data_IF_324473265643
#
_entry.id   IF_324473265643
#
_cell.length_a   1.000
_cell.length_b   1.000
_cell.length_c   1.000
_cell.angle_alpha   90.00
_cell.angle_beta   90.00
_cell.angle_gamma   90.00
#
_symmetry.space_group_name_H-M   'P 1'
#
loop_
_entity.id
_entity.type
_entity.pdbx_description
1 polymer ?
#
# COMPACT_ATOMS: atom_id res chain seq x y z
N UNK A 1 -14.20 -30.56 -10.74
CA UNK A 1 -13.60 -31.28 -11.94
C UNK A 1 -12.62 -30.20 -12.16
N UNK A 2 -10.92 -30.15 -12.52
CA UNK A 2 -10.27 -29.38 -12.86
C UNK A 2 -9.86 -29.61 -14.30
N UNK A 3 -10.32 -28.64 -15.25
CA UNK A 3 -9.95 -28.51 -16.80
C UNK A 3 -8.21 -28.97 -16.74
N UNK A 4 -7.75 -29.87 -17.90
CA UNK A 4 -6.27 -29.93 -17.87
C UNK A 4 -5.62 -28.04 -18.69
N UNK A 5 -4.87 -27.78 -18.17
CA UNK A 5 -4.46 -26.38 -19.28
C UNK A 5 -3.55 -26.47 -20.41
N UNK A 6 -2.89 -28.00 -20.48
CA UNK A 6 -2.37 -27.92 -21.99
C UNK A 6 -3.46 -28.70 -22.88
N UNK A 7 -4.30 -29.52 -22.11
CA UNK A 7 -5.32 -30.34 -22.65
C UNK A 7 -6.37 -28.99 -23.46
N UNK A 8 -6.33 -28.01 -22.81
CA UNK A 8 -7.63 -26.70 -23.03
C UNK A 8 -6.70 -25.99 -24.12
N UNK A 9 -5.18 -25.77 -23.59
CA UNK A 9 -4.01 -25.22 -24.99
C UNK A 9 -4.32 -25.80 -26.45
N UNK A 10 -3.74 -27.03 -26.56
CA UNK A 10 -3.89 -27.95 -27.59
C UNK A 10 -5.15 -27.64 -28.50
N UNK A 11 -6.71 -28.01 -27.62
CA UNK A 11 -7.82 -27.19 -28.22
C UNK A 11 -8.03 -27.02 -28.95
N UNK A 12 -7.64 -25.57 -28.36
CA UNK A 12 -7.73 -23.79 -28.78
C UNK A 12 -6.86 -23.64 -29.93
N UNK A 13 -5.47 -23.94 -29.76
CA UNK A 13 -4.99 -23.95 -31.30
C UNK A 13 -4.84 -24.43 -32.14
N UNK A 14 -5.62 -25.83 -32.05
CA UNK A 14 -6.21 -26.57 -32.99
C UNK A 14 -7.56 -25.48 -33.86
N UNK A 15 -8.05 -24.81 -32.86
CA UNK A 15 -9.18 -23.93 -33.76
C UNK A 15 -8.52 -23.04 -35.30
N UNK A 16 -9.16 -22.84 -36.27
CA UNK A 16 -9.43 -21.80 -37.14
C UNK A 16 -9.83 -20.50 -36.08
N UNK A 17 -8.95 -19.41 -35.98
CA UNK A 17 -9.38 -17.89 -36.17
C UNK A 17 -9.19 -17.78 -34.30
N UNK A 18 -8.73 -18.80 -33.67
CA UNK A 18 -7.94 -18.82 -32.33
C UNK A 18 -6.81 -18.49 -32.02
N UNK A 19 -6.27 -17.63 -31.48
CA UNK A 19 -4.74 -16.98 -31.10
C UNK A 19 -4.82 -17.32 -30.02
N UNK A 20 -4.16 -17.85 -29.29
CA UNK A 20 -3.68 -17.43 -27.96
C UNK A 20 -2.84 -16.67 -27.18
N UNK A 21 -3.36 -15.89 -26.22
CA UNK A 21 -2.95 -14.60 -25.81
C UNK A 21 -2.30 -15.10 -23.73
N UNK A 22 -0.67 -14.98 -23.73
CA UNK A 22 0.21 -15.16 -22.80
C UNK A 22 -0.82 -14.61 -22.11
N UNK A 23 -0.54 -15.15 -20.62
CA UNK A 23 -1.10 -14.65 -19.37
C UNK A 23 0.27 -15.16 -18.48
N UNK A 24 0.68 -14.14 -18.19
CA UNK A 24 1.69 -13.91 -17.28
C UNK A 24 1.62 -14.31 -15.91
N UNK A 25 2.87 -15.61 -15.26
CA UNK A 25 2.59 -15.69 -13.94
C UNK A 25 1.43 -16.31 -13.69
N UNK A 26 0.85 -17.07 -14.41
CA UNK A 26 -0.46 -17.89 -13.86
C UNK A 26 -0.59 -19.35 -15.32
N UNK A 27 -0.14 -20.37 -14.94
CA UNK A 27 -0.06 -21.88 -15.98
C UNK A 27 -1.44 -22.27 -15.90
N UNK A 28 -2.32 -21.92 -14.98
CA UNK A 28 -3.16 -22.88 -14.84
C UNK A 28 -4.69 -21.23 -15.41
N UNK A 29 -4.21 -20.59 -16.22
CA UNK A 29 -5.32 -19.50 -16.86
C UNK A 29 -4.82 -19.64 -18.44
N UNK A 30 -5.62 -20.49 -19.19
CA UNK A 30 -5.49 -20.30 -20.85
C UNK A 30 -6.32 -18.92 -21.45
N UNK A 31 -6.26 -18.40 -22.21
CA UNK A 31 -6.31 -16.88 -22.76
C UNK A 31 -6.25 -17.58 -24.42
N UNK A 32 -7.57 -16.73 -25.10
CA UNK A 32 -7.73 -17.11 -26.19
C UNK A 32 -7.98 -15.46 -26.72
N UNK A 33 -7.87 -14.74 -28.41
CA UNK A 33 -8.30 -13.96 -29.13
C UNK A 33 -9.28 -14.98 -29.70
N UNK A 34 -10.29 -14.76 -30.15
CA UNK A 34 -11.15 -15.63 -30.86
C UNK A 34 -11.90 -14.77 -32.29
N UNK A 35 -11.58 -15.18 -33.66
CA UNK A 35 -12.27 -14.15 -34.73
C UNK A 35 -12.00 -12.84 -34.48
N UNK A 36 -11.01 -12.21 -33.44
CA UNK A 36 -10.65 -11.20 -33.21
C UNK A 36 -11.64 -9.96 -32.93
N UNK A 37 -12.75 -10.64 -32.10
CA UNK A 37 -13.99 -9.86 -31.90
C UNK A 37 -14.20 -10.33 -29.90
N UNK A 38 -13.65 -11.45 -29.33
CA UNK A 38 -13.64 -11.66 -28.52
C UNK A 38 -12.08 -12.98 -27.55
N UNK A 39 -12.53 -12.06 -26.37
CA UNK A 39 -10.99 -12.76 -25.77
C UNK A 39 -12.18 -13.81 -24.22
N UNK A 40 -11.59 -14.76 -24.77
CA UNK A 40 -11.97 -16.24 -24.05
C UNK A 40 -10.94 -16.31 -23.05
N UNK A 41 -11.24 -16.41 -21.62
CA UNK A 41 -10.47 -16.80 -20.56
C UNK A 41 -10.82 -18.05 -20.16
N UNK A 42 -10.09 -18.77 -19.72
CA UNK A 42 -10.77 -20.05 -19.01
C UNK A 42 -9.36 -20.29 -18.03
N UNK A 43 -10.17 -20.27 -16.58
CA UNK A 43 -9.59 -20.90 -15.20
C UNK A 43 -9.67 -22.07 -15.23
N UNK A 44 -8.87 -22.97 -15.62
CA UNK A 44 -9.07 -24.34 -15.27
C UNK A 44 -9.12 -25.15 -13.96
N UNK A 45 -8.59 -24.45 -13.18
CA UNK A 45 -8.91 -25.00 -11.94
C UNK A 45 -10.38 -24.81 -11.84
N UNK A 46 -10.79 -23.70 -12.01
CA UNK A 46 -12.26 -23.43 -11.02
C UNK A 46 -12.86 -24.08 -12.22
N UNK A 47 -13.25 -24.06 -13.93
CA UNK A 47 -13.76 -24.86 -14.45
C UNK A 47 -14.66 -23.21 -15.10
N UNK A 48 -14.13 -22.21 -14.80
CA UNK A 48 -14.80 -20.97 -14.84
C UNK A 48 -14.23 -20.09 -16.17
N UNK A 49 -15.32 -19.81 -17.33
CA UNK A 49 -14.65 -19.27 -18.72
C UNK A 49 -15.32 -17.66 -18.64
N UNK A 50 -14.20 -16.96 -19.15
CA UNK A 50 -14.81 -15.64 -18.82
C UNK A 50 -14.88 -15.17 -20.64
N UNK A 51 -15.99 -14.18 -20.82
CA UNK A 51 -15.68 -14.30 -22.40
C UNK A 51 -16.12 -12.41 -22.33
N UNK A 52 -14.92 -11.93 -22.62
CA UNK A 52 -14.56 -10.44 -23.20
C UNK A 52 -15.30 -10.04 -24.16
N UNK A 53 -16.06 -8.63 -24.65
CA UNK A 53 -16.05 -8.38 -25.75
C UNK A 53 -16.43 -6.70 -25.80
N UNK A 54 -15.95 -6.00 -26.62
CA UNK A 54 -15.72 -4.68 -26.93
C UNK A 54 -18.05 -4.67 -27.25
N UNK A 55 -18.68 -3.86 -26.86
CA UNK A 55 -20.08 -3.27 -26.56
C UNK A 55 -20.14 -2.56 -28.08
N UNK A 56 -20.14 -2.28 -29.05
CA UNK A 56 -19.70 -1.68 -30.03
C UNK A 56 -21.09 -0.76 -29.98
N UNK A 57 -22.26 -0.72 -29.07
CA UNK A 57 -23.82 -0.12 -29.46
C UNK A 57 -23.86 0.98 -28.38
N UNK A 58 -22.77 1.22 -27.69
CA UNK A 58 -22.20 2.03 -26.22
C UNK A 58 -21.84 3.38 -27.00
N UNK A 59 -21.79 4.02 -26.29
CA UNK A 59 -21.48 5.82 -26.30
C UNK A 59 -20.16 5.72 -26.53
N UNK A 60 -19.78 4.50 -25.34
CA UNK A 60 -18.17 4.96 -25.39
C UNK A 60 -18.17 3.09 -25.75
N UNK A 61 -16.87 2.84 -26.30
CA UNK A 61 -16.63 1.59 -26.13
C UNK A 61 -16.10 0.41 -24.72
N UNK A 62 -17.06 0.09 -24.24
CA UNK A 62 -17.21 -0.79 -22.80
C UNK A 62 -16.52 -2.05 -23.31
N UNK A 63 -16.12 -2.94 -22.35
CA UNK A 63 -15.80 -4.61 -22.59
C UNK A 63 -16.80 -4.94 -21.69
N UNK A 64 -17.43 -5.51 -22.26
CA UNK A 64 -18.63 -6.76 -21.45
C UNK A 64 -18.14 -7.93 -21.08
N UNK A 65 -18.59 -8.48 -19.96
CA UNK A 65 -18.00 -9.60 -19.27
C UNK A 65 -19.03 -10.93 -19.59
N UNK A 66 -18.92 -11.94 -20.13
CA UNK A 66 -19.74 -12.95 -19.77
C UNK A 66 -19.40 -14.09 -19.04
N UNK A 67 -19.86 -14.71 -18.12
CA UNK A 67 -19.22 -15.71 -17.16
C UNK A 67 -19.94 -16.86 -17.16
N UNK A 68 -19.22 -18.44 -17.16
CA UNK A 68 -19.80 -19.24 -17.14
C UNK A 68 -19.33 -19.92 -16.10
N UNK A 69 -19.26 -20.80 -15.41
CA UNK A 69 -18.63 -21.31 -14.08
C UNK A 69 -19.51 -23.31 -14.44
N UNK A 70 -18.16 -24.13 -13.64
CA UNK A 70 -18.52 -25.54 -13.28
C UNK A 70 -18.34 -25.97 -14.24
N UNK A 71 -17.84 -25.59 -15.72
CA UNK A 71 -17.12 -26.22 -16.90
C UNK A 71 -16.35 -27.36 -16.43
N UNK A 72 -16.43 -28.75 -16.41
CA UNK A 72 -15.21 -29.40 -16.50
C UNK A 72 -15.09 -30.28 -17.51
N UNK A 73 -15.56 -30.12 -19.21
CA UNK A 73 -15.55 -30.64 -20.26
C UNK A 73 -15.29 -29.80 -20.98
N UNK A 74 -13.90 -30.25 -22.02
CA UNK A 74 -13.89 -29.65 -22.83
C UNK A 74 -14.26 -29.52 -24.19
N UNK A 75 -14.94 -30.34 -24.70
CA UNK A 75 -16.06 -29.89 -25.90
C UNK A 75 -17.01 -28.65 -25.12
N UNK A 76 -17.66 -28.38 -24.25
CA UNK A 76 -18.18 -27.15 -23.51
C UNK A 76 -17.15 -26.19 -23.78
N UNK A 77 -15.60 -26.46 -23.74
CA UNK A 77 -14.60 -25.28 -23.80
C UNK A 77 -14.78 -24.89 -25.30
N UNK A 78 -14.34 -25.71 -26.00
CA UNK A 78 -14.35 -26.27 -27.93
C UNK A 78 -15.56 -25.17 -28.06
N UNK A 79 -16.99 -25.70 -27.80
CA UNK A 79 -18.18 -25.01 -28.36
C UNK A 79 -18.18 -23.27 -27.86
N UNK A 80 -17.21 -22.79 -26.50
CA UNK A 80 -17.31 -21.49 -26.60
C UNK A 80 -16.07 -20.89 -27.51
N UNK A 81 -15.06 -21.67 -27.63
CA UNK A 81 -13.73 -21.39 -28.50
C UNK A 81 -14.69 -21.24 -29.92
N UNK A 82 -15.32 -22.28 -30.67
CA UNK A 82 -15.71 -22.07 -31.77
C UNK A 82 -16.96 -20.90 -32.09
N UNK A 83 -17.75 -20.28 -30.95
CA UNK A 83 -19.27 -19.76 -31.21
C UNK A 83 -19.32 -18.95 -29.84
N UNK A 84 -18.03 -18.39 -29.87
CA UNK A 84 -18.35 -17.00 -28.13
C UNK A 84 -19.81 -16.27 -27.98
N UNK A 85 -20.30 -16.48 -27.45
CA UNK A 85 -21.74 -15.73 -27.42
C UNK A 85 -21.46 -14.27 -27.95
N UNK A 86 -22.74 -14.57 -28.59
CA UNK A 86 -22.66 -13.01 -28.83
C UNK A 86 -23.18 -12.16 -27.30
N UNK A 87 -22.75 -10.69 -26.97
CA UNK A 87 -23.22 -9.79 -26.18
C UNK A 87 -24.77 -9.70 -26.67
N UNK A 88 -25.67 -10.22 -26.13
CA UNK A 88 -26.88 -10.05 -26.79
C UNK A 88 -27.38 -8.72 -25.33
N UNK A 89 -27.62 -8.18 -25.94
CA UNK A 89 -28.11 -6.62 -25.09
C UNK A 89 -29.05 -7.15 -23.96
N UNK A 90 -28.83 -6.65 -22.77
CA UNK A 90 -29.61 -6.59 -22.10
C UNK A 90 -30.74 -5.99 -22.23
N UNK A 91 -32.03 -6.58 -22.53
CA UNK A 91 -33.43 -6.06 -23.30
C UNK A 91 -33.49 -5.30 -22.57
N UNK A 92 -33.73 -3.76 -23.41
CA UNK A 92 -34.17 -2.56 -22.58
C UNK A 92 -35.98 -2.92 -22.51
N UNK A 93 -36.34 -3.76 -22.75
CA UNK A 93 -37.54 -4.25 -22.39
C UNK A 93 -37.48 -4.82 -21.18
N UNK A 94 -36.76 -4.86 -20.57
CA UNK A 94 -36.33 -5.64 -19.24
C UNK A 94 -36.39 -3.93 -18.28
N UNK A 95 -36.22 -2.69 -18.91
CA UNK A 95 -36.21 -1.47 -18.69
C UNK A 95 -37.61 -0.58 -18.67
N UNK A 96 -38.36 -0.44 -18.40
CA UNK A 96 -40.10 -0.40 -19.37
C UNK A 96 -39.85 1.30 -19.61
N UNK A 97 -39.20 2.29 -20.72
CA UNK A 97 -40.15 2.59 -21.31
C UNK A 97 -39.88 2.84 -22.90
N UNK A 98 -41.14 4.08 -23.37
CA UNK A 98 -42.63 3.66 -24.35
C UNK A 98 -41.58 3.99 -25.31
N UNK A 99 -42.22 3.63 -26.84
CA UNK A 99 -41.99 3.67 -28.26
C UNK A 99 -42.59 5.41 -28.81
N UNK A 100 -41.65 5.16 -30.30
CA UNK A 100 -42.19 5.70 -31.12
C UNK A 100 -41.00 6.81 -31.45
N UNK A 101 -40.28 6.80 -32.44
CA UNK A 101 -40.42 7.82 -33.68
C UNK A 101 -39.28 7.47 -34.72
N UNK A 102 -39.86 8.21 -36.40
CA UNK A 102 -38.81 7.76 -37.55
C UNK A 102 -37.43 9.14 -36.95
N UNK A 103 -36.46 8.39 -37.31
CA UNK A 103 -35.53 9.02 -37.19
C UNK A 103 -35.26 10.03 -38.42
N UNK A 104 -34.71 11.14 -38.23
CA UNK A 104 -34.39 12.22 -38.39
C UNK A 104 -33.16 12.79 -39.72
N UNK A 105 -32.97 12.67 -40.74
CA UNK A 105 -31.68 12.80 -41.59
C UNK A 105 -31.06 13.85 -41.17
N UNK A 106 -31.00 14.93 -40.12
CA UNK A 106 -30.25 15.94 -39.67
C UNK A 106 -29.86 15.51 -38.16
N UNK A 107 -29.99 14.17 -37.80
CA UNK A 107 -29.62 13.81 -36.28
C UNK A 107 -27.99 13.13 -37.25
N UNK A 108 -28.17 12.59 -38.28
CA UNK A 108 -27.42 11.34 -39.02
C UNK A 108 -26.33 12.32 -39.50
N UNK A 109 -26.29 13.45 -39.72
CA UNK A 109 -25.54 14.84 -39.95
C UNK A 109 -24.59 14.85 -38.82
N UNK A 110 -25.51 15.00 -37.34
CA UNK A 110 -24.91 15.28 -36.24
C UNK A 110 -24.27 14.26 -35.53
N UNK A 111 -24.51 13.16 -35.69
CA UNK A 111 -23.84 12.19 -35.69
C UNK A 111 -22.74 11.64 -36.19
N UNK A 112 -22.26 12.51 -37.57
CA UNK A 112 -21.24 11.99 -38.12
C UNK A 112 -20.12 13.33 -37.90
N UNK A 113 -20.58 14.10 -37.80
CA UNK A 113 -19.70 15.36 -37.21
C UNK A 113 -19.14 15.31 -35.41
N UNK A 114 -20.34 14.67 -34.73
CA UNK A 114 -19.65 13.68 -33.20
C UNK A 114 -18.43 13.03 -33.30
N UNK A 115 -18.70 12.00 -34.73
CA UNK A 115 -17.56 10.86 -34.28
C UNK A 115 -16.82 11.58 -35.14
N UNK A 116 -16.49 12.26 -36.01
CA UNK A 116 -15.04 13.01 -36.78
C UNK A 116 -14.58 13.81 -35.31
N UNK A 117 -15.58 14.50 -34.52
CA UNK A 117 -14.61 15.17 -33.17
C UNK A 117 -14.26 14.10 -32.31
N UNK A 118 -14.59 13.15 -31.91
CA UNK A 118 -14.29 11.85 -31.43
C UNK A 118 -12.96 11.53 -32.15
N UNK A 119 -12.76 11.14 -33.37
CA UNK A 119 -11.40 11.04 -33.62
C UNK A 119 -10.56 11.66 -33.82
N UNK A 120 -10.66 12.87 -34.03
CA UNK A 120 -9.67 13.85 -33.64
C UNK A 120 -9.12 14.27 -32.41
N UNK A 121 -10.15 13.72 -31.41
CA UNK A 121 -9.75 13.54 -30.15
C UNK A 121 -8.91 12.18 -29.58
N UNK A 122 -9.70 11.09 -30.20
CA UNK A 122 -8.54 9.44 -29.90
C UNK A 122 -7.29 10.25 -30.81
N UNK A 123 -6.94 10.42 -31.92
CA UNK A 123 -5.62 10.84 -32.22
C UNK A 123 -4.75 11.65 -31.28
N UNK A 124 -5.00 12.93 -30.45
CA UNK A 124 -4.70 13.83 -29.52
C UNK A 124 -4.43 12.74 -28.53
N UNK A 125 -5.17 12.21 -27.56
CA UNK A 125 -4.65 11.25 -26.92
C UNK A 125 -3.72 10.46 -27.40
N UNK A 126 -3.78 9.78 -28.66
CA UNK A 126 -2.80 8.71 -28.74
C UNK A 126 -1.37 9.31 -28.63
N UNK A 127 -1.36 10.88 -29.29
CA UNK A 127 -0.14 11.96 -29.40
C UNK A 127 0.80 11.24 -28.03
N UNK A 128 -0.04 11.82 -27.00
CA UNK A 128 0.00 11.99 -25.66
C UNK A 128 0.92 10.66 -25.16
N UNK A 129 -0.03 9.93 -25.30
CA UNK A 129 0.70 8.37 -25.21
C UNK A 129 1.86 8.25 -25.47
N UNK A 130 1.82 8.06 -26.83
CA UNK A 130 3.33 8.07 -27.40
C UNK A 130 4.50 9.56 -27.25
N UNK A 131 4.25 10.56 -27.04
CA UNK A 131 4.92 11.36 -26.23
C UNK A 131 5.68 10.83 -24.56
N UNK A 132 4.65 10.34 -24.00
CA UNK A 132 4.80 9.98 -22.51
C UNK A 132 6.01 8.42 -22.64
N UNK A 133 5.57 7.66 -23.47
CA UNK A 133 6.03 6.58 -23.56
C UNK A 133 7.62 6.47 -24.07
N UNK A 134 7.57 7.86 -24.48
CA UNK A 134 9.06 8.22 -25.32
C UNK A 134 9.91 8.96 -24.39
N UNK A 135 9.25 9.40 -23.63
CA UNK A 135 9.91 10.42 -22.08
C UNK A 135 9.91 9.23 -21.18
N UNK A 136 9.91 8.43 -21.20
CA UNK A 136 9.99 7.10 -20.53
C UNK A 136 11.12 6.34 -20.77
N UNK A 137 11.10 6.00 -22.09
CA UNK A 137 12.07 5.18 -22.71
C UNK A 137 13.50 6.32 -22.43
N UNK A 138 13.84 7.42 -22.55
CA UNK A 138 14.67 8.88 -22.84
C UNK A 138 15.05 8.27 -20.88
N UNK A 139 14.05 8.48 -19.91
CA UNK A 139 14.17 8.21 -18.29
C UNK A 139 15.53 7.04 -18.36
N UNK A 140 14.76 6.05 -18.97
CA UNK A 140 15.19 4.45 -19.01
C UNK A 140 16.68 4.33 -19.15
N UNK A 141 17.04 5.53 -20.36
CA UNK A 141 18.46 5.74 -21.13
C UNK A 141 19.21 6.10 -20.17
N UNK A 142 18.19 7.19 -19.24
CA UNK A 142 19.22 7.92 -18.82
C UNK A 142 19.72 7.22 -17.36
N UNK A 143 18.75 6.18 -16.79
CA UNK A 143 18.78 5.72 -15.54
C UNK A 143 20.32 5.01 -15.22
N UNK A 144 21.90 5.26 -15.72
CA UNK A 144 22.70 4.78 -15.61
C UNK A 144 22.59 3.76 -14.63
N UNK A 145 22.67 2.51 -14.92
CA UNK A 145 23.25 0.93 -13.97
C UNK A 145 24.21 1.89 -12.51
N UNK A 146 23.49 2.26 -11.66
CA UNK A 146 24.55 2.71 -10.37
C UNK A 146 25.40 1.81 -10.01
N UNK A 147 26.47 2.29 -10.93
CA UNK A 147 28.26 1.32 -10.24
C UNK A 147 27.93 1.64 -8.59
N UNK A 148 28.10 0.67 -7.99
CA UNK A 148 28.03 0.61 -6.12
C UNK A 148 29.67 1.88 -6.29
N UNK A 149 29.48 3.14 -5.48
CA UNK A 149 30.38 3.78 -5.29
C UNK A 149 31.16 3.58 -4.43
N UNK A 150 32.63 2.79 -5.14
CA UNK A 150 33.57 2.56 -4.32
C UNK A 150 34.31 4.40 -3.74
N UNK A 151 33.93 4.80 -2.99
CA UNK A 151 34.72 5.72 -2.28
C UNK A 151 33.96 6.62 -1.17
N UNK A 152 34.06 6.68 0.25
CA UNK A 152 34.34 7.26 0.97
C UNK A 152 33.85 7.60 2.55
N UNK A 153 34.02 6.81 3.52
CA UNK A 153 34.07 6.75 4.50
C UNK A 153 34.25 8.21 5.28
N UNK A 154 33.68 9.31 5.03
CA UNK A 154 33.78 9.86 5.97
C UNK A 154 32.53 11.36 5.79
N UNK A 155 31.58 11.11 6.29
CA UNK A 155 30.40 12.04 7.12
C UNK A 155 29.12 10.80 7.02
N UNK A 156 29.20 10.76 8.68
CA UNK A 156 27.92 9.89 8.77
C UNK A 156 26.67 10.19 9.24
N UNK A 157 26.33 10.66 7.91
CA UNK A 157 24.67 10.62 8.17
C UNK A 157 24.22 9.99 6.18
N UNK A 158 24.50 8.69 6.21
CA UNK A 158 23.43 7.83 5.13
C UNK A 158 22.55 8.04 5.80
N UNK A 159 21.73 8.56 4.38
CA UNK A 159 20.55 8.69 4.25
C UNK A 159 19.20 7.95 5.16
N UNK A 160 18.49 7.91 5.62
CA UNK A 160 17.40 6.64 6.07
C UNK A 160 16.44 6.69 4.83
N UNK A 161 16.41 5.26 4.55
CA UNK A 161 15.28 5.05 3.57
C UNK A 161 14.12 4.45 4.42
N UNK A 162 12.75 4.68 3.48
CA UNK A 162 12.06 4.39 3.97
C UNK A 162 10.70 3.59 2.81
N UNK A 163 10.52 2.31 3.80
CA UNK A 163 9.38 1.57 3.02
C UNK A 163 8.01 1.34 3.38
N UNK A 164 7.06 2.14 2.25
CA UNK A 164 5.60 2.33 3.25
C UNK A 164 4.90 1.21 2.39
N UNK A 165 3.44 0.64 3.20
CA UNK A 165 2.70 0.52 2.75
C UNK A 165 1.66 0.65 3.61
N UNK A 166 0.43 1.55 2.88
CA UNK A 166 -0.48 2.19 3.42
C UNK A 166 -1.47 2.14 2.21
N UNK A 167 -2.76 2.10 2.28
CA UNK A 167 -3.87 2.19 1.69
C UNK A 167 -3.60 3.96 0.83
N UNK A 168 -4.23 3.75 -0.54
CA UNK A 168 -4.00 4.41 -1.59
C UNK A 168 -4.17 5.70 -1.04
N UNK A 169 -5.29 6.32 -0.64
CA UNK A 169 -5.35 7.54 -0.15
C UNK A 169 -4.84 8.74 0.62
N UNK A 170 -4.14 7.90 1.76
CA UNK A 170 -3.04 7.80 2.34
C UNK A 170 -1.92 8.33 2.04
N UNK A 171 -1.65 7.73 0.98
CA UNK A 171 -0.61 7.38 -0.01
C UNK A 171 -0.40 8.32 -0.54
N UNK A 172 -1.33 8.91 -1.01
CA UNK A 172 -1.19 10.55 -1.82
C UNK A 172 -0.80 11.82 -1.11
N UNK A 173 -1.07 11.79 0.51
CA UNK A 173 -0.64 12.35 1.30
C UNK A 173 0.40 12.44 1.51
N UNK A 174 1.62 10.87 1.80
CA UNK A 174 2.63 10.56 2.04
C UNK A 174 3.26 11.46 1.23
N UNK A 175 3.07 11.19 -0.15
CA UNK A 175 4.11 10.99 -1.59
C UNK A 175 4.49 12.87 -1.64
N UNK A 176 3.12 13.37 -1.19
CA UNK A 176 3.27 14.87 -1.68
C UNK A 176 4.05 15.21 -0.17
N UNK A 177 4.12 14.82 1.37
CA UNK A 177 4.93 15.02 2.56
C UNK A 177 5.97 14.94 1.67
N UNK A 178 6.93 13.58 1.33
CA UNK A 178 7.97 13.44 0.75
C UNK A 178 8.62 14.10 -0.46
N UNK A 179 7.76 14.97 -1.50
CA UNK A 179 8.04 15.89 -1.96
C UNK A 179 8.89 17.00 -1.64
N UNK A 180 7.83 17.73 -1.11
CA UNK A 180 7.85 18.63 -0.14
C UNK A 180 9.16 18.97 1.10
N UNK A 181 9.41 17.34 2.09
CA UNK A 181 10.69 17.39 2.56
C UNK A 181 11.71 17.41 1.56
N UNK A 182 12.00 16.86 0.24
CA UNK A 182 12.79 16.31 -0.49
C UNK A 182 13.45 17.64 -1.05
N UNK A 183 12.45 18.77 -1.42
CA UNK A 183 12.10 19.97 -2.03
C UNK A 183 13.10 21.30 -0.76
N UNK A 184 13.20 20.61 -0.04
CA UNK A 184 13.29 21.54 1.49
C UNK A 184 14.99 20.84 2.07
N UNK A 185 15.20 20.53 1.49
CA UNK A 185 16.74 19.62 1.70
C UNK A 185 16.89 18.60 3.52
N UNK A 186 15.95 18.67 3.66
CA UNK A 186 15.71 17.90 4.62
C UNK A 186 15.78 16.72 5.43
N UNK A 187 16.77 16.21 6.09
CA UNK A 187 16.61 14.89 6.60
C UNK A 187 15.46 14.31 7.55
N UNK A 188 14.53 13.13 7.25
CA UNK A 188 13.62 12.48 7.94
C UNK A 188 14.55 11.98 9.21
N UNK A 189 14.08 12.17 10.44
CA UNK A 189 14.83 11.57 11.38
C UNK A 189 13.67 10.20 12.11
N UNK A 190 12.93 10.93 11.56
CA UNK A 190 11.64 9.29 12.11
C UNK A 190 9.84 9.24 11.77
N UNK A 191 9.71 8.41 11.46
CA UNK A 191 8.39 8.68 10.84
C UNK A 191 7.64 8.04 11.76
N UNK A 192 6.11 7.96 12.02
CA UNK A 192 5.20 7.25 12.54
C UNK A 192 3.65 7.21 11.97
N UNK A 193 2.79 6.49 12.21
CA UNK A 193 1.67 6.51 11.74
C UNK A 193 0.61 5.67 12.59
N UNK A 194 -0.82 6.25 12.31
CA UNK A 194 -1.77 5.23 12.80
C UNK A 194 -2.90 4.56 11.55
N UNK A 195 -2.05 4.25 10.09
CA UNK A 195 -2.51 4.27 9.56
C UNK A 195 -3.73 4.80 7.91
N UNK A 196 -3.54 6.22 9.13
CA UNK A 196 -4.42 7.35 8.12
C UNK A 196 -4.00 8.22 8.31
N UNK A 197 -2.97 8.77 8.96
CA UNK A 197 -2.22 10.26 9.46
C UNK A 197 -0.85 9.32 9.90
N UNK A 198 0.05 10.89 8.98
CA UNK A 198 1.22 10.28 9.34
C UNK A 198 2.29 11.54 9.79
N UNK A 199 2.94 11.11 10.72
CA UNK A 199 3.92 12.27 11.27
C UNK A 199 5.39 12.54 10.98
N UNK A 200 6.43 12.91 10.36
CA UNK A 200 7.25 12.65 10.03
C UNK A 200 7.89 13.67 10.94
N UNK A 201 9.39 13.59 11.75
CA UNK A 201 10.40 14.25 12.33
C UNK A 201 10.98 14.38 11.56
N UNK A 202 11.70 15.58 11.69
CA UNK A 202 13.47 16.04 10.32
C UNK A 202 14.37 16.37 11.95
N UNK A 203 15.56 16.10 11.61
CA UNK A 203 17.00 15.93 11.98
C UNK A 203 17.09 17.43 12.92
N UNK A 204 16.29 18.60 12.68
CA UNK A 204 16.55 19.83 13.03
C UNK A 204 15.71 19.90 14.07
N UNK A 205 14.23 18.84 14.47
CA UNK A 205 13.19 19.46 15.37
C UNK A 205 12.39 19.96 13.94
N UNK A 206 12.12 20.02 13.03
CA UNK A 206 10.59 20.28 12.64
C UNK A 206 9.67 19.13 12.00
N UNK A 207 8.56 19.75 12.33
CA UNK A 207 8.07 18.62 11.50
C UNK A 207 7.13 18.60 10.34
N UNK A 208 6.75 17.50 9.91
CA UNK A 208 5.64 17.43 8.83
C UNK A 208 4.25 16.25 9.02
N UNK A 209 3.40 16.54 8.77
CA UNK A 209 2.54 15.90 8.84
C UNK A 209 1.48 15.47 7.80
N UNK A 210 0.96 14.32 7.58
CA UNK A 210 -0.47 14.43 6.65
C UNK A 210 -1.53 14.38 7.20
N UNK A 211 -2.85 14.84 6.82
CA UNK A 211 -4.25 14.74 7.41
C UNK A 211 -4.60 13.35 8.46
N UNK A 212 -5.49 13.51 9.29
CA UNK A 212 -5.68 12.36 10.04
C UNK A 212 -5.14 11.99 10.96
N UNK A 213 -4.03 12.54 11.42
CA UNK A 213 -3.70 13.08 12.69
C UNK A 213 -4.36 13.30 13.65
N UNK A 214 -4.48 12.92 15.01
CA UNK A 214 -5.04 13.15 16.49
C UNK A 214 -5.20 15.24 16.70
N UNK A 215 -6.52 15.33 16.60
CA UNK A 215 -6.54 17.05 16.85
C UNK A 215 -5.73 17.41 17.92
N UNK A 216 -5.72 16.96 18.82
CA UNK A 216 -4.45 17.55 20.25
C UNK A 216 -3.51 17.57 19.94
N UNK A 217 -2.79 16.63 19.15
CA UNK A 217 -1.21 16.61 18.76
C UNK A 217 -1.00 17.45 17.33
N UNK A 218 -2.23 17.52 16.20
CA UNK A 218 -1.84 18.92 15.43
C UNK A 218 -2.15 20.12 16.19
N UNK A 219 -2.54 20.47 17.29
CA UNK A 219 -2.38 21.81 17.89
C UNK A 219 -1.47 21.82 18.50
N UNK A 220 -0.81 20.63 19.06
CA UNK A 220 0.34 21.23 19.73
C UNK A 220 1.46 21.37 18.77
N UNK A 221 1.87 20.63 17.69
CA UNK A 221 2.64 20.98 16.80
C UNK A 221 2.88 21.82 15.72
N UNK A 222 1.12 22.40 16.10
CA UNK A 222 1.48 23.53 15.07
C UNK A 222 1.54 24.75 16.29
N UNK A 223 1.18 25.06 17.26
CA UNK A 223 2.17 25.81 18.26
C UNK A 223 3.33 25.71 18.35
N UNK A 224 4.21 24.63 18.36
CA UNK A 224 5.56 24.29 18.59
C UNK A 224 6.22 24.73 16.93
N UNK A 225 5.50 24.49 16.03
CA UNK A 225 6.56 25.43 14.86
C UNK A 225 6.75 26.87 14.52
N UNK A 226 6.42 27.35 15.56
CA UNK A 226 6.39 28.35 15.97
C UNK A 226 7.14 29.53 16.89
N UNK A 227 7.67 28.01 17.83
CA UNK A 227 8.30 28.64 18.69
C UNK A 227 9.97 28.59 18.62
N UNK A 228 10.97 29.72 18.70
CA UNK A 228 12.25 29.54 18.28
C UNK A 228 13.44 28.94 19.24
N UNK A 229 12.37 28.30 20.57
CA UNK A 229 13.15 27.38 21.19
C UNK A 229 13.18 25.96 20.81
N UNK A 230 14.65 25.42 20.47
CA UNK A 230 14.82 24.35 19.73
C UNK A 230 14.35 22.66 20.93
N UNK A 231 14.77 23.51 22.13
CA UNK A 231 14.16 22.24 23.20
C UNK A 231 12.61 22.25 23.31
N UNK A 232 12.01 22.82 22.91
CA UNK A 232 10.87 22.81 22.47
C UNK A 232 9.58 21.60 21.68
N UNK A 233 10.86 21.34 20.83
CA UNK A 233 10.96 20.79 19.57
C UNK A 233 9.87 19.05 19.57
N UNK A 234 9.42 18.63 19.21
CA UNK A 234 9.49 17.06 18.74
C UNK A 234 10.43 16.47 19.24
N UNK A 235 10.96 15.52 19.53
CA UNK A 235 12.49 14.20 19.39
C UNK A 235 11.82 13.21 19.16
N UNK A 236 10.51 12.77 19.93
CA UNK A 236 10.07 11.24 19.43
C UNK A 236 8.60 11.45 19.36
N UNK A 237 7.83 10.81 18.40
CA UNK A 237 6.22 10.32 18.21
C UNK A 237 5.78 9.05 18.41
N UNK A 238 5.12 8.80 18.88
CA UNK A 238 4.09 7.41 18.53
C UNK A 238 2.86 7.34 18.41
N UNK A 239 2.26 7.10 17.24
CA UNK A 239 0.25 7.50 16.75
C UNK A 239 0.00 6.08 16.99
N UNK A 240 -1.29 5.90 17.17
CA UNK A 240 -1.95 4.84 17.38
C UNK A 240 -3.43 5.00 16.61
N UNK A 241 -4.15 4.08 16.46
CA UNK A 241 -5.81 4.00 16.88
C UNK A 241 -6.23 4.75 17.41
N UNK A 242 -7.38 5.24 17.51
CA UNK A 242 -8.65 5.75 18.64
C UNK A 242 -8.21 6.93 18.89
N UNK A 243 -7.48 7.91 18.64
CA UNK A 243 -6.54 9.04 18.44
C UNK A 243 -5.55 9.22 19.67
N UNK A 244 -5.16 8.10 19.70
CA UNK A 244 -4.15 7.83 20.94
C UNK A 244 -2.76 8.32 20.48
N UNK A 245 -1.71 8.85 21.27
CA UNK A 245 -0.17 9.66 20.69
C UNK A 245 0.63 10.09 21.77
N UNK A 246 1.67 9.92 21.70
CA UNK A 246 2.35 10.04 22.36
C UNK A 246 3.55 11.24 22.07
N UNK A 247 4.64 12.08 22.26
CA UNK A 247 5.27 12.72 22.12
C UNK A 247 6.06 13.38 23.05
N UNK A 248 7.79 12.99 22.87
CA UNK A 248 8.10 13.87 23.70
C UNK A 248 8.97 14.83 22.83
N UNK A 249 9.25 15.90 23.94
CA UNK A 249 10.47 17.24 22.88
C UNK A 249 12.01 16.91 23.89
N UNK A 250 12.62 17.67 22.97
CA UNK A 250 14.24 17.94 23.96
C UNK A 250 14.21 18.30 24.88
N UNK A 251 13.64 19.06 25.60
CA UNK A 251 13.66 19.57 26.68
C UNK A 251 13.60 18.24 27.68
N UNK A 252 13.13 17.75 27.37
CA UNK A 252 12.74 16.03 28.16
C UNK A 252 10.87 16.10 28.89
N UNK A 253 10.46 16.94 28.47
CA UNK A 253 8.75 16.84 28.59
C UNK A 253 8.09 16.22 27.42
N UNK A 254 7.27 15.70 27.88
CA UNK A 254 5.87 15.27 26.96
C UNK A 254 4.83 15.49 27.12
N UNK A 255 3.72 15.26 26.14
CA UNK A 255 2.28 15.35 26.09
C UNK A 255 1.98 13.94 25.22
N UNK A 256 0.85 13.83 25.76
CA UNK A 256 -0.06 12.43 25.34
C UNK A 256 -1.50 12.62 25.39
N UNK A 257 -2.21 11.71 23.95
CA UNK A 257 -3.67 10.96 25.26
C UNK A 257 -3.41 9.60 24.83
N UNK A 258 -4.03 8.80 26.10
CA UNK A 258 -3.85 7.55 26.51
C UNK A 258 -4.67 7.08 27.72
N UNK A 259 -4.20 5.34 27.92
CA UNK A 259 -4.56 5.18 28.82
C UNK A 259 -4.19 5.69 29.91
N UNK A 260 -5.07 5.47 31.25
CA UNK A 260 -4.83 5.89 32.03
C UNK A 260 -3.66 5.17 33.19
N UNK A 261 -3.37 3.79 32.83
CA UNK A 261 -2.69 3.31 33.08
C UNK A 261 -0.80 3.86 32.81
N UNK A 262 -1.14 4.22 31.56
CA UNK A 262 -0.03 4.99 30.97
C UNK A 262 0.38 6.44 31.71
N UNK A 263 -0.40 7.20 31.95
CA UNK A 263 -0.20 7.92 32.69
C UNK A 263 0.18 7.94 34.09
N UNK A 264 -0.34 7.07 34.95
CA UNK A 264 0.42 6.45 35.90
C UNK A 264 1.44 5.89 36.16
N UNK A 265 1.93 4.97 35.39
CA UNK A 265 3.40 4.80 35.12
C UNK A 265 4.06 5.85 34.75
N UNK A 266 3.89 6.74 33.91
CA UNK A 266 4.52 8.14 33.46
C UNK A 266 4.89 9.02 34.55
N UNK A 267 3.79 9.38 35.67
CA UNK A 267 3.80 10.05 37.17
C UNK A 267 5.07 9.44 37.73
N UNK A 268 5.17 8.23 37.82
CA UNK A 268 6.33 7.37 38.84
C UNK A 268 7.29 6.99 38.26
N UNK A 269 7.61 7.01 37.19
CA UNK A 269 9.03 6.72 36.44
C UNK A 269 10.20 8.01 36.62
N UNK A 270 10.90 7.36 36.74
CA UNK A 270 12.63 8.44 37.39
C UNK A 270 13.24 8.27 36.70
N UNK A 271 12.24 7.81 34.99
CA UNK A 271 13.37 7.83 34.19
C UNK A 271 12.27 8.36 33.04
N UNK A 272 13.24 9.57 32.02
CA UNK A 272 12.12 9.72 30.69
C UNK A 272 11.96 8.83 29.78
N UNK A 273 10.51 8.56 29.05
CA UNK A 273 10.15 7.58 28.44
C UNK A 273 11.28 7.89 27.28
N UNK A 274 11.59 6.41 26.41
CA UNK A 274 11.99 6.56 25.27
C UNK A 274 11.59 6.18 23.81
N UNK A 275 10.56 5.31 24.22
CA UNK A 275 9.63 4.77 23.22
C UNK A 275 8.56 4.61 24.24
N UNK A 276 7.12 4.98 23.55
CA UNK A 276 5.98 4.69 24.17
C UNK A 276 5.04 3.43 22.78
N UNK A 277 4.52 2.66 22.86
CA UNK A 277 3.94 1.51 22.06
C UNK A 277 2.64 1.92 22.42
N UNK A 278 1.21 1.54 21.70
CA UNK A 278 -0.10 1.01 21.89
C UNK A 278 -0.26 -0.18 21.55
N UNK A 279 -1.12 -0.42 21.60
CA UNK A 279 -1.59 -2.16 21.39
C UNK A 279 -2.92 -1.76 21.05
N UNK A 280 -3.78 -2.98 20.60
CA UNK A 280 -4.96 -3.14 19.74
C UNK A 280 -6.23 -2.64 20.87
N UNK A 281 -6.50 -2.86 22.19
CA UNK A 281 -7.30 -2.23 23.19
C UNK A 281 -6.76 -0.74 23.94
N UNK A 282 -7.85 0.16 24.11
CA UNK A 282 -7.18 1.84 24.47
C UNK A 282 -6.64 1.34 25.64
N UNK A 283 -7.02 0.54 26.53
CA UNK A 283 -6.22 0.08 27.58
C UNK A 283 -4.57 -0.20 27.48
N UNK A 284 -4.57 -0.75 26.56
CA UNK A 284 -3.06 -1.56 26.06
C UNK A 284 -1.82 -0.63 25.60
N UNK A 285 -0.86 -0.63 26.71
CA UNK A 285 0.27 0.25 26.31
C UNK A 285 1.72 -0.77 26.22
N UNK A 286 2.94 0.14 26.03
CA UNK A 286 3.97 -0.53 26.49
C UNK A 286 5.03 0.57 26.57
N UNK A 287 5.81 0.88 27.57
CA UNK A 287 6.75 1.71 27.42
C UNK A 287 8.21 1.87 27.69
N UNK A 288 9.03 1.96 27.03
CA UNK A 288 10.44 1.94 27.92
C UNK A 288 11.31 2.84 27.93
N UNK A 289 12.06 3.05 29.03
CA UNK A 289 12.69 4.13 29.32
C UNK A 289 13.87 4.62 28.83
N UNK A 290 14.69 5.99 29.23
CA UNK A 290 15.81 5.69 28.85
C UNK A 290 17.01 4.79 29.31
N UNK A 291 16.68 4.44 30.46
CA UNK A 291 17.31 3.90 31.17
C UNK A 291 17.78 2.15 30.38
N UNK A 292 16.32 1.72 29.89
CA UNK A 292 16.25 0.67 28.82
C UNK A 292 15.55 -0.42 29.91
N UNK A 293 14.58 -0.12 31.14
CA UNK A 293 13.78 -0.36 31.52
C UNK A 293 12.32 -0.39 31.12
N UNK A 294 11.61 -1.40 31.18
CA UNK A 294 10.37 -0.76 30.71
C UNK A 294 9.23 -1.52 31.83
N UNK A 295 7.73 -1.27 30.83
CA UNK A 295 6.44 -1.51 31.72
C UNK A 295 5.47 -1.56 30.53
N UNK A 296 4.59 -2.70 30.70
CA UNK A 296 3.20 -2.80 29.89
C UNK A 296 2.14 -3.06 31.02
N UNK A 297 0.75 -2.67 30.22
CA UNK A 297 -0.43 -2.69 30.97
C UNK A 297 -1.16 -3.32 29.52
N UNK A 298 -2.48 -3.84 29.72
CA UNK A 298 -3.61 -4.29 29.12
C UNK A 298 -3.62 -5.41 28.56
N UNK A 299 -4.50 -6.00 28.09
CA UNK A 299 -5.15 -7.18 27.53
C UNK A 299 -5.06 -7.49 25.95
N UNK A 300 -4.70 -6.59 25.06
CA UNK A 300 -3.79 -6.52 24.17
C UNK A 300 -2.53 -6.55 23.61
N UNK A 301 -1.88 -6.91 24.57
CA UNK A 301 0.15 -7.39 24.69
C UNK A 301 -0.17 -8.95 23.98
N UNK A 302 0.32 -8.88 22.93
CA UNK A 302 0.42 -10.14 21.91
C UNK A 302 0.97 -11.33 23.16
N UNK A 303 0.84 -12.40 22.86
CA UNK A 303 0.69 -13.86 23.59
C UNK A 303 2.62 -13.85 23.59
N UNK A 304 2.87 -14.19 22.26
CA UNK A 304 4.12 -14.10 21.75
C UNK A 304 5.70 -13.20 22.57
N UNK A 305 4.79 -11.78 22.26
CA UNK A 305 5.67 -10.62 23.36
C UNK A 305 5.73 -10.97 24.53
N UNK A 306 4.94 -10.96 25.62
CA UNK A 306 5.30 -11.82 26.92
C UNK A 306 6.00 -13.20 26.78
N UNK A 307 5.59 -14.22 26.34
CA UNK A 307 6.75 -15.02 26.23
C UNK A 307 8.01 -14.82 25.78
N UNK A 308 8.37 -13.60 24.96
CA UNK A 308 9.90 -13.55 24.68
C UNK A 308 10.36 -12.04 25.86
N UNK A 309 9.20 -11.43 26.52
CA UNK A 309 9.56 -11.01 27.78
C UNK A 309 10.20 -11.32 28.87
N UNK A 310 9.57 -12.63 29.47
CA UNK A 310 9.56 -13.70 30.20
C UNK A 310 11.34 -14.76 29.95
N UNK A 311 11.51 -14.87 28.60
CA UNK A 311 12.59 -15.39 27.97
C UNK A 311 13.99 -14.60 28.52
N UNK A 312 13.61 -12.78 27.95
CA UNK A 312 14.17 -12.13 28.37
C UNK A 312 14.55 -11.77 30.44
N UNK A 313 14.00 -12.40 30.59
CA UNK A 313 14.00 -12.09 32.27
C UNK A 313 14.15 -10.43 32.62
N UNK A 314 13.22 -10.13 32.42
CA UNK A 314 13.01 -8.49 32.64
C UNK A 314 14.36 -7.83 32.05
N UNK A 315 15.37 -8.11 31.64
CA UNK A 315 16.27 -6.97 31.55
C UNK A 315 16.14 -5.71 30.92
N UNK A 316 16.89 -4.76 31.74
CA UNK A 316 16.99 -3.64 31.10
C UNK A 316 17.61 -3.13 30.29
N UNK A 317 17.37 -3.11 29.25
CA UNK A 317 18.14 -3.09 27.44
C UNK A 317 17.59 -2.70 26.68
N UNK A 318 16.28 -2.52 26.21
CA UNK A 318 15.32 -2.10 25.74
C UNK A 318 15.14 -0.65 25.01
N UNK A 319 15.55 -0.34 23.42
CA UNK A 319 15.95 0.87 23.09
C UNK A 319 14.42 1.32 22.33
N UNK A 320 13.85 0.85 21.71
CA UNK A 320 12.51 1.15 21.32
C UNK A 320 11.22 0.08 21.66
N UNK A 321 10.20 0.04 21.00
CA UNK A 321 9.29 -0.84 21.43
C UNK A 321 7.78 -0.29 20.49
N UNK A 322 7.46 -1.12 19.24
CA UNK A 322 6.24 -1.00 18.58
C UNK A 322 5.14 -1.61 18.76
N UNK A 323 3.87 -1.96 19.00
CA UNK A 323 2.80 -2.30 18.41
C UNK A 323 1.75 -1.83 17.98
N UNK A 324 1.12 -2.94 16.81
CA UNK A 324 0.03 -2.98 16.06
C UNK A 324 -1.06 -3.16 16.13
N UNK A 325 -2.14 -2.95 15.63
CA UNK A 325 -3.50 -2.66 16.28
C UNK A 325 -3.97 -4.53 15.80
N UNK A 326 -3.45 -5.44 15.19
CA UNK A 326 -3.78 -6.77 14.54
C UNK A 326 -2.64 -7.67 15.35
N UNK A 327 -1.91 -7.26 16.36
CA UNK A 327 -0.83 -7.64 17.33
C UNK A 327 0.28 -7.82 16.65
N UNK A 328 0.41 -7.05 16.18
CA UNK A 328 2.27 -6.88 15.40
C UNK A 328 2.38 -6.77 16.63
N UNK A 329 4.02 -6.52 16.70
CA UNK A 329 4.97 -6.10 17.19
C UNK A 329 6.18 -6.30 17.08
N UNK A 330 7.37 -5.48 17.80
CA UNK A 330 8.73 -4.98 17.07
C UNK A 330 9.53 -4.26 18.78
N UNK A 331 10.37 -5.06 18.74
CA UNK A 331 11.97 -4.53 19.84
C UNK A 331 12.89 -4.74 19.42
N UNK A 332 13.25 -3.87 20.01
CA UNK A 332 15.07 -3.05 19.55
C UNK A 332 16.33 -3.22 20.85
N UNK A 333 16.35 -3.89 21.15
CA UNK A 333 17.73 -3.75 22.21
C UNK A 333 18.68 -2.77 21.93
N UNK A 334 19.40 -2.18 22.88
CA UNK A 334 20.62 -0.88 22.54
C UNK A 334 21.20 -2.02 22.20
N UNK A 335 21.67 -2.96 22.33
CA UNK A 335 23.16 -3.61 21.44
C UNK A 335 22.67 -4.14 20.12
N UNK A 336 21.46 -3.43 19.79
CA UNK A 336 20.95 -3.57 17.93
C UNK A 336 20.14 -4.91 18.10
N UNK A 337 20.37 -6.15 18.55
CA UNK A 337 19.53 -6.89 18.25
C UNK A 337 17.90 -6.60 18.22
N UNK A 338 17.11 -7.69 17.71
CA UNK A 338 16.19 -7.34 17.13
C UNK A 338 14.80 -8.60 17.26
N UNK A 339 13.65 -8.00 17.68
CA UNK A 339 12.96 -9.07 18.03
C UNK A 339 11.21 -8.78 17.07
N UNK A 340 10.76 -9.29 16.06
CA UNK A 340 9.05 -8.95 15.87
C UNK A 340 8.18 -10.23 15.81
N UNK A 341 6.77 -10.19 15.66
CA UNK A 341 5.86 -11.20 15.49
C UNK A 341 4.79 -10.88 15.43
N UNK A 342 3.63 -11.55 14.95
CA UNK A 342 2.61 -11.32 14.80
C UNK A 342 2.27 -10.41 13.63
N UNK A 343 3.22 -10.12 12.28
CA UNK A 343 3.19 -9.49 11.61
C UNK A 343 2.99 -10.67 10.06
N UNK A 344 2.66 -9.96 9.22
CA UNK A 344 2.34 -10.76 7.80
C UNK A 344 3.35 -11.24 7.52
N UNK A 345 3.07 -12.05 6.32
CA UNK A 345 4.15 -12.47 5.62
C UNK A 345 4.80 -12.25 4.35
N UNK A 346 4.06 -10.81 4.13
CA UNK A 346 5.10 -9.91 3.03
C UNK A 346 6.03 -8.85 4.06
N UNK A 347 5.14 -8.61 4.60
CA UNK A 347 6.40 -7.55 6.14
C UNK A 347 7.07 -8.59 6.76
N UNK A 348 7.73 -9.95 7.18
CA UNK A 348 8.11 -10.48 7.12
C UNK A 348 9.47 -10.81 6.13
N UNK A 349 9.21 -10.89 4.79
CA UNK A 349 10.02 -10.95 3.97
C UNK A 349 10.32 -9.98 3.41
N UNK A 350 9.37 -8.81 3.45
CA UNK A 350 10.19 -7.52 3.26
C UNK A 350 11.43 -7.18 4.14
N UNK A 351 11.66 -6.98 5.47
CA UNK A 351 12.49 -7.39 6.72
C UNK A 351 13.83 -8.25 6.15
N UNK A 352 13.22 -9.74 5.66
CA UNK A 352 14.07 -11.02 5.70
C UNK A 352 15.25 -9.78 4.50
N UNK A 353 14.63 -9.39 3.42
CA UNK A 353 15.18 -8.98 2.31
C UNK A 353 16.14 -7.63 2.89
N UNK A 354 15.79 -6.79 3.25
CA UNK A 354 16.61 -5.63 3.87
C UNK A 354 17.97 -6.45 4.70
N UNK A 355 17.88 -7.26 5.50
CA UNK A 355 18.39 -7.92 6.48
C UNK A 355 19.23 -8.71 5.44
N UNK A 356 19.34 -9.82 4.63
CA UNK A 356 20.13 -9.92 3.78
C UNK A 356 20.67 -9.06 2.73
N UNK A 357 20.39 -8.00 2.84
CA UNK A 357 21.18 -7.07 2.13
C UNK A 357 21.95 -6.21 3.19
N UNK A 358 21.90 -6.58 3.91
CA UNK A 358 22.72 -5.76 5.40
C UNK A 358 22.40 -4.69 5.66
N UNK A 359 20.91 -4.32 5.37
CA UNK A 359 20.39 -3.03 5.97
C UNK A 359 20.50 -3.31 7.57
N UNK A 360 20.37 -2.69 8.44
CA UNK A 360 20.07 -2.57 10.08
C UNK A 360 18.91 -1.52 10.03
N UNK A 361 17.67 -2.34 10.29
CA UNK A 361 16.62 -1.61 10.93
C UNK A 361 16.71 -0.74 11.65
N UNK A 362 16.14 0.78 11.72
CA UNK A 362 16.38 2.23 12.63
C UNK A 362 14.73 2.05 13.08
N UNK A 363 13.48 1.43 12.68
CA UNK A 363 12.60 1.76 12.99
C UNK A 363 11.43 0.97 12.50
N UNK A 364 10.66 1.03 12.85
CA UNK A 364 9.24 -0.04 12.45
C UNK A 364 7.90 0.37 12.78
N UNK A 365 7.01 0.75 12.31
CA UNK A 365 5.86 1.31 12.66
C UNK A 365 4.44 0.59 12.23
N UNK A 366 3.43 0.41 12.76
CA UNK A 366 2.49 -0.42 11.93
C UNK A 366 0.92 0.57 12.10
N UNK A 367 0.26 0.48 11.43
CA UNK A 367 -0.57 1.31 10.75
C UNK A 367 -2.53 0.03 11.19
N UNK A 368 -3.23 0.61 10.78
CA UNK A 368 -4.73 0.06 10.39
C UNK A 368 -4.39 -0.61 9.45
N UNK A 369 -5.24 -2.23 9.42
CA UNK A 369 -5.39 -2.22 7.75
C UNK A 369 -4.31 -3.19 7.35
N UNK A 370 -3.34 -3.32 8.48
CA UNK A 370 -1.88 -4.09 7.90
C UNK A 370 -1.12 -3.21 7.53
N UNK A 371 -1.15 -1.75 7.37
CA UNK A 371 -0.27 -1.02 6.82
C UNK A 371 0.84 -1.12 7.74
N UNK A 372 2.07 -0.45 7.08
CA UNK A 372 3.79 -0.61 8.03
C UNK A 372 4.30 0.04 7.37
N UNK A 373 4.93 0.75 8.17
CA UNK A 373 6.89 1.32 7.84
C UNK A 373 7.70 1.05 8.36
N UNK A 374 8.89 0.37 7.52
CA UNK A 374 10.47 0.43 7.61
C UNK A 374 10.87 1.41 7.43
N UNK A 375 12.40 1.40 8.42
CA UNK A 375 12.85 2.80 8.11
C UNK A 375 14.29 1.95 8.29
N UNK A 376 15.20 1.69 7.56
CA UNK A 376 16.55 1.43 7.42
C UNK A 376 18.16 2.32 7.06
N UNK A 377 18.87 2.26 7.53
CA UNK A 377 20.08 2.62 6.78
C UNK A 377 20.41 2.70 5.60
#
# INVERSE_FOLDING_TARGET
MKLNPEAVRRRGNDMPNCVEIPVRGEPEIVSFLVNQEARVTIYCETGTISIGRIAPWETKPTIRHIFRRNISQLDVVERFLRNPPQLTSIDSSLVIQPDGDQENENENIQRVKTLQSNLELMDVGIAILEGERDKLKDHVQHLQPIEPSKNNANNGAEGMEFQFSLPAEPMKHVDQCLRDISAMGRLVKSVSTNGKGTVFLYGNGGVAYTPSIPRPLYHKLSQLRKTKNRESRPSYVALSTRDRFFVSFHDGTFAFKGPKGLEKELRKAKQPPASVAFGTTYDTFFVVFKDGSWKYEGRGIPEELQLKLEDRQERADLKCVNLGPAGEWFLRAKNGRMWWGGISEEMDQSIQMLLDDGHCLSFLDFGETGSYFISYD
#
